data_IF_997693273971
#
_entry.id   IF_997693273971
#
_cell.length_a   1.000
_cell.length_b   1.000
_cell.length_c   1.000
_cell.angle_alpha   90.00
_cell.angle_beta   90.00
_cell.angle_gamma   90.00
#
_symmetry.space_group_name_H-M   'P 1'
#
loop_
_entity.id
_entity.type
_entity.pdbx_description
1 polymer ?
#
# COMPACT_ATOMS: atom_id res chain seq x y z
N UNK A 1 3.09 -22.36 25.75
CA UNK A 1 2.84 -23.57 24.72
C UNK A 1 4.28 -24.30 23.41
N UNK A 2 5.19 -23.10 23.08
CA UNK A 2 5.70 -23.39 22.17
C UNK A 2 6.68 -24.78 22.56
N UNK A 3 7.20 -24.51 23.63
CA UNK A 3 8.08 -25.40 24.52
C UNK A 3 6.83 -26.64 25.02
N UNK A 4 5.80 -26.30 25.43
CA UNK A 4 4.97 -26.94 26.54
C UNK A 4 4.60 -28.47 25.13
N UNK A 5 3.96 -27.51 23.75
CA UNK A 5 2.97 -28.48 22.62
C UNK A 5 3.85 -28.12 21.19
N UNK A 6 5.25 -28.84 21.29
CA UNK A 6 5.82 -28.20 20.02
C UNK A 6 5.01 -28.93 18.65
N UNK A 7 3.93 -29.86 18.47
CA UNK A 7 3.78 -30.30 17.35
C UNK A 7 2.21 -29.01 17.18
N UNK A 8 1.46 -28.59 17.96
CA UNK A 8 0.64 -28.08 18.35
C UNK A 8 0.62 -26.87 18.01
N UNK A 9 2.03 -26.42 18.32
CA UNK A 9 2.38 -24.97 17.96
C UNK A 9 3.02 -24.49 16.52
N UNK A 10 3.53 -25.67 16.04
CA UNK A 10 3.97 -25.24 14.69
C UNK A 10 2.45 -25.98 13.68
N UNK A 11 1.50 -26.73 14.10
CA UNK A 11 0.14 -26.21 13.21
C UNK A 11 -0.76 -25.12 13.79
N UNK A 12 -0.88 -24.00 14.69
CA UNK A 12 -0.95 -23.23 15.03
C UNK A 12 -0.19 -22.01 14.21
N UNK A 13 0.44 -22.48 14.26
CA UNK A 13 2.00 -21.08 13.33
C UNK A 13 1.02 -21.06 12.25
N UNK A 14 1.67 -22.12 11.56
CA UNK A 14 0.59 -22.56 10.08
C UNK A 14 -0.90 -21.87 9.72
N UNK A 15 -1.59 -22.36 11.04
CA UNK A 15 -3.59 -21.90 10.54
C UNK A 15 -3.29 -20.33 10.89
N UNK A 16 -2.01 -20.09 11.43
CA UNK A 16 -2.99 -18.06 11.45
C UNK A 16 -2.16 -17.91 10.37
N UNK A 17 -1.14 -18.50 9.78
CA UNK A 17 -0.74 -18.22 8.08
C UNK A 17 -1.54 -18.25 7.09
N UNK A 18 -2.27 -19.41 7.10
CA UNK A 18 -2.89 -19.93 5.76
C UNK A 18 -4.84 -19.99 6.07
N UNK A 19 -4.98 -19.98 7.53
CA UNK A 19 -6.12 -20.18 7.82
C UNK A 19 -7.02 -19.18 7.84
N UNK A 20 -6.46 -18.46 9.44
CA UNK A 20 -6.85 -17.09 9.80
C UNK A 20 -6.02 -15.68 8.79
N UNK A 21 -5.16 -16.26 8.32
CA UNK A 21 -4.04 -15.10 7.07
C UNK A 21 -3.90 -13.71 8.13
N UNK A 22 -3.34 -14.03 9.15
CA UNK A 22 -2.49 -13.34 9.44
C UNK A 22 -1.33 -13.11 9.80
N UNK A 23 -0.27 -12.46 8.52
CA UNK A 23 0.58 -12.35 8.36
C UNK A 23 1.46 -12.34 9.43
N UNK A 24 1.41 -11.24 9.71
CA UNK A 24 2.23 -9.91 10.69
C UNK A 24 2.32 -11.13 12.50
N UNK A 25 1.44 -11.94 12.55
CA UNK A 25 1.36 -12.69 13.54
C UNK A 25 2.04 -14.14 13.69
N UNK A 26 1.76 -14.11 12.47
CA UNK A 26 2.52 -15.77 12.25
C UNK A 26 3.67 -15.79 12.34
N UNK A 27 4.54 -14.46 11.88
CA UNK A 27 5.87 -14.70 11.60
C UNK A 27 6.49 -14.32 13.04
N UNK A 28 5.59 -13.41 13.96
CA UNK A 28 6.25 -12.95 15.01
C UNK A 28 5.71 -13.92 15.60
N UNK A 29 4.91 -15.06 15.78
CA UNK A 29 4.95 -16.34 16.64
C UNK A 29 5.97 -17.32 16.50
N UNK A 30 6.04 -17.44 14.93
CA UNK A 30 7.05 -18.24 14.38
C UNK A 30 8.60 -17.94 15.43
N UNK A 31 8.72 -16.85 15.22
CA UNK A 31 9.97 -16.23 15.57
C UNK A 31 10.05 -16.55 17.58
N UNK A 32 9.58 -15.67 18.01
CA UNK A 32 9.01 -15.82 19.55
C UNK A 32 9.56 -17.31 20.08
N UNK A 33 8.13 -18.26 19.18
CA UNK A 33 8.58 -19.52 19.67
C UNK A 33 9.69 -20.39 19.34
N UNK A 34 10.14 -20.02 18.52
CA UNK A 34 11.48 -20.34 17.78
C UNK A 34 12.90 -20.16 18.82
N UNK A 35 12.92 -18.95 19.48
CA UNK A 35 13.71 -18.49 20.60
C UNK A 35 13.53 -19.09 21.83
N UNK A 36 12.24 -19.19 21.93
CA UNK A 36 11.72 -20.11 23.22
C UNK A 36 11.84 -21.70 23.41
N UNK A 37 12.00 -22.19 22.36
CA UNK A 37 12.64 -23.55 21.67
C UNK A 37 13.89 -23.93 22.00
N UNK A 38 14.43 -23.44 21.48
CA UNK A 38 16.14 -23.23 21.30
C UNK A 38 16.56 -22.77 22.67
N UNK A 39 16.10 -22.14 23.53
CA UNK A 39 16.26 -21.66 25.27
C UNK A 39 16.19 -23.03 25.87
N UNK A 40 14.90 -24.12 25.42
CA UNK A 40 14.63 -25.17 26.24
C UNK A 40 15.60 -25.93 25.20
N UNK A 41 16.53 -26.18 24.39
CA UNK A 41 17.27 -27.07 23.91
C UNK A 41 16.21 -28.02 23.07
N UNK A 42 15.34 -27.33 22.24
CA UNK A 42 14.11 -28.34 21.47
C UNK A 42 14.13 -28.29 20.24
N UNK A 43 14.41 -29.13 19.12
CA UNK A 43 14.28 -29.09 17.98
C UNK A 43 13.36 -28.47 17.08
N UNK A 44 13.33 -28.73 15.97
CA UNK A 44 12.15 -28.56 15.10
C UNK A 44 11.76 -26.83 14.50
N UNK A 45 12.45 -25.86 15.12
CA UNK A 45 12.34 -24.31 14.96
C UNK A 45 12.30 -23.85 13.63
N UNK A 46 13.14 -24.50 12.83
CA UNK A 46 14.02 -24.05 11.60
C UNK A 46 12.42 -24.36 10.08
N UNK A 47 12.06 -25.57 10.47
CA UNK A 47 10.71 -25.97 9.65
C UNK A 47 9.28 -24.81 10.07
N UNK A 48 8.99 -24.32 11.28
CA UNK A 48 7.90 -23.34 11.93
C UNK A 48 8.58 -22.14 11.37
N UNK A 49 9.75 -21.65 10.97
CA UNK A 49 10.07 -20.22 10.65
C UNK A 49 10.22 -20.68 9.22
N UNK A 50 10.35 -21.51 8.64
CA UNK A 50 10.22 -21.41 7.29
C UNK A 50 8.87 -21.58 6.80
N UNK A 51 8.22 -22.28 7.01
CA UNK A 51 6.82 -22.21 7.17
C UNK A 51 5.70 -21.22 6.95
N UNK A 52 5.89 -20.25 8.10
CA UNK A 52 5.44 -18.77 8.46
C UNK A 52 5.79 -17.50 7.03
N UNK A 53 6.48 -17.88 6.40
CA UNK A 53 7.15 -16.87 5.93
C UNK A 53 6.52 -17.45 4.32
N UNK A 54 5.95 -16.72 3.32
CA UNK A 54 5.28 -16.98 2.29
C UNK A 54 5.26 -16.04 1.50
N UNK A 55 5.83 -15.17 1.80
CA UNK A 55 6.15 -13.89 1.13
C UNK A 55 7.42 -13.04 1.29
N UNK A 56 7.71 -12.86 -0.58
CA UNK A 56 9.11 -12.62 -0.81
C UNK A 56 9.74 -11.45 0.26
N UNK A 57 8.77 -9.89 0.50
CA UNK A 57 9.40 -9.25 2.05
C UNK A 57 9.26 -10.04 3.21
N UNK A 58 8.61 -11.03 3.79
CA UNK A 58 8.56 -11.29 4.63
C UNK A 58 10.30 -12.07 5.52
N UNK A 59 11.20 -12.94 4.48
CA UNK A 59 12.16 -12.86 4.81
C UNK A 59 12.95 -11.88 5.61
N UNK A 60 12.86 -10.72 5.21
CA UNK A 60 13.75 -8.96 5.86
C UNK A 60 12.55 -8.44 6.69
N UNK A 61 11.50 -8.34 6.97
CA UNK A 61 10.48 -8.48 8.32
C UNK A 61 10.88 -9.02 9.22
N UNK A 62 11.33 -10.55 8.80
CA UNK A 62 12.06 -11.28 10.03
C UNK A 62 13.02 -10.79 10.65
N UNK A 63 14.11 -10.40 10.05
CA UNK A 63 15.46 -10.03 10.13
C UNK A 63 14.82 -8.81 10.59
N UNK A 64 14.80 -7.87 10.25
CA UNK A 64 14.30 -6.33 11.05
C UNK A 64 14.05 -6.52 12.00
N UNK A 65 12.67 -7.37 12.25
CA UNK A 65 12.05 -7.52 13.87
C UNK A 65 13.10 -8.36 14.70
N UNK A 66 13.82 -9.45 14.42
CA UNK A 66 14.65 -9.93 14.73
C UNK A 66 15.90 -9.09 15.61
N UNK A 67 16.69 -8.23 14.63
CA UNK A 67 17.39 -7.52 14.76
C UNK A 67 16.99 -5.92 16.31
N UNK A 68 15.56 -5.35 15.60
CA UNK A 68 15.46 -4.57 16.53
C UNK A 68 14.43 -5.09 17.67
N UNK A 69 14.78 -6.43 18.19
CA UNK A 69 14.37 -6.96 19.26
C UNK A 69 15.48 -7.73 20.26
N UNK A 70 16.12 -8.05 19.77
CA UNK A 70 17.21 -9.32 20.27
C UNK A 70 18.85 -8.60 19.78
N UNK A 71 19.11 -8.17 18.84
CA UNK A 71 20.16 -7.79 18.24
C UNK A 71 20.20 -8.54 17.13
N UNK A 72 22.23 -8.62 16.98
CA UNK A 72 22.82 -9.26 15.46
C UNK A 72 22.88 -11.11 16.32
N UNK A 73 22.71 -11.11 17.38
CA UNK A 73 22.73 -12.84 18.02
C UNK A 73 21.42 -13.46 17.61
N UNK A 74 21.54 -14.64 16.00
CA UNK A 74 20.49 -15.21 15.82
C UNK A 74 20.63 -16.50 16.09
N UNK A 75 19.39 -17.27 16.48
CA UNK A 75 19.75 -18.86 16.74
C UNK A 75 20.08 -19.37 15.32
N UNK A 76 21.00 -20.53 15.06
CA UNK A 76 20.81 -21.49 13.91
C UNK A 76 19.67 -21.78 13.45
N UNK A 77 18.53 -22.38 14.07
CA UNK A 77 17.69 -22.58 13.56
C UNK A 77 16.45 -21.70 12.71
N UNK A 78 16.94 -20.46 13.55
CA UNK A 78 16.07 -19.09 12.91
C UNK A 78 16.56 -18.68 11.85
N UNK A 79 17.94 -18.53 11.94
CA UNK A 79 18.96 -18.30 10.91
C UNK A 79 18.41 -19.25 9.46
N UNK A 80 18.76 -20.45 9.98
CA UNK A 80 18.48 -21.32 8.25
C UNK A 80 16.98 -21.54 7.98
N UNK A 81 15.78 -21.03 8.83
CA UNK A 81 14.38 -21.04 8.29
C UNK A 81 14.45 -20.05 7.33
N UNK A 82 14.78 -18.77 7.60
CA UNK A 82 14.81 -17.66 7.25
C UNK A 82 15.84 -17.72 5.56
N UNK A 83 16.61 -18.27 5.83
CA UNK A 83 17.57 -19.13 4.62
C UNK A 83 16.44 -19.50 3.53
N UNK A 84 16.33 -20.53 3.92
CA UNK A 84 15.26 -21.79 3.43
C UNK A 84 13.56 -21.12 2.79
N UNK A 85 13.54 -19.95 3.17
CA UNK A 85 12.56 -18.90 3.09
C UNK A 85 13.12 -18.32 1.60
N UNK A 86 13.95 -17.69 1.67
CA UNK A 86 14.66 -16.71 0.91
C UNK A 86 15.25 -17.71 -0.62
N UNK A 87 15.79 -19.09 -0.23
CA UNK A 87 16.21 -20.02 -1.28
C UNK A 87 14.50 -20.31 -2.39
N UNK A 88 13.43 -20.42 -1.07
CA UNK A 88 12.46 -20.80 -2.31
C UNK A 88 11.40 -19.19 -2.54
N UNK A 89 11.74 -18.29 -1.98
CA UNK A 89 10.62 -16.95 -2.34
C UNK A 89 11.73 -15.83 -3.17
N UNK A 90 12.96 -15.71 -3.18
CA UNK A 90 13.78 -15.24 -3.95
C UNK A 90 13.86 -15.94 -5.46
N UNK A 91 13.53 -14.87 -6.49
CA UNK A 91 13.17 -14.85 -7.82
C UNK A 91 13.30 -13.66 -8.66
N UNK A 92 13.64 -13.13 -9.61
CA UNK A 92 13.55 -12.08 -10.52
C UNK A 92 12.85 -11.32 -10.09
N UNK A 93 11.20 -11.72 -10.29
CA UNK A 93 9.97 -10.94 -10.15
C UNK A 93 9.80 -10.64 -8.68
N UNK A 94 10.44 -11.11 -7.67
CA UNK A 94 10.11 -11.20 -5.90
C UNK A 94 11.12 -9.81 -6.05
N UNK A 95 11.95 -9.99 -6.25
CA UNK A 95 13.17 -9.04 -6.39
C UNK A 95 12.31 -7.65 -6.51
N UNK A 96 12.14 -7.29 -8.12
CA UNK A 96 11.64 -6.10 -8.81
C UNK A 96 10.29 -5.85 -8.13
N UNK A 97 9.32 -6.60 -7.11
CA UNK A 97 8.46 -6.63 -6.61
C UNK A 97 8.83 -5.86 -5.23
N UNK A 98 9.86 -6.33 -4.32
CA UNK A 98 9.86 -6.26 -2.86
C UNK A 98 11.47 -6.32 -2.55
N UNK A 99 12.50 -5.63 -3.73
CA UNK A 99 13.50 -5.12 -3.28
C UNK A 99 13.97 -3.72 -3.51
N UNK A 100 13.26 -2.46 -2.67
CA UNK A 100 13.48 -1.39 -2.99
C UNK A 100 14.28 -0.51 -2.34
N UNK A 101 14.76 0.26 -2.85
CA UNK A 101 16.08 0.70 -1.99
C UNK A 101 16.23 1.49 -0.84
N UNK A 102 14.62 2.12 -0.60
CA UNK A 102 14.53 2.82 0.70
C UNK A 102 14.26 1.44 1.88
N UNK A 103 14.13 0.12 1.63
CA UNK A 103 13.89 -0.80 2.76
C UNK A 103 14.77 -1.01 3.52
N UNK A 104 14.72 -1.04 4.94
CA UNK A 104 15.33 -0.60 6.27
C UNK A 104 16.06 -1.84 6.06
N UNK A 105 15.39 -3.54 5.62
CA UNK A 105 16.30 -4.72 5.50
C UNK A 105 15.85 -5.14 3.91
N UNK A 106 16.85 -5.14 2.72
CA UNK A 106 16.73 -5.75 1.67
C UNK A 106 17.36 -6.93 1.49
N UNK A 107 16.78 -7.47 0.10
CA UNK A 107 16.79 -9.17 -0.26
C UNK A 107 18.76 -8.85 0.10
N UNK A 108 19.41 -7.98 -0.31
CA UNK A 108 20.96 -8.09 0.09
C UNK A 108 21.52 -8.64 1.77
N UNK A 109 20.91 -7.73 2.24
CA UNK A 109 20.40 -7.78 3.81
C UNK A 109 20.75 -9.14 4.66
N UNK A 110 19.28 -9.47 3.76
CA UNK A 110 19.17 -11.36 4.29
C UNK A 110 20.07 -11.99 3.51
N UNK A 111 20.46 -12.02 2.18
CA UNK A 111 21.76 -12.66 2.11
C UNK A 111 22.87 -13.02 2.97
N UNK A 112 23.40 -11.77 3.12
CA UNK A 112 24.56 -11.57 3.62
C UNK A 112 24.15 -12.31 5.45
N UNK A 113 22.68 -11.90 5.71
CA UNK A 113 22.53 -12.45 7.59
C UNK A 113 22.47 -13.77 7.68
N UNK A 114 21.69 -14.51 6.81
CA UNK A 114 21.07 -15.95 6.42
C UNK A 114 21.96 -17.04 5.73
N UNK A 115 22.98 -16.58 5.07
CA UNK A 115 23.70 -17.00 4.10
C UNK A 115 23.12 -18.58 3.36
N UNK A 116 22.07 -18.01 2.83
CA UNK A 116 21.03 -19.47 2.29
C UNK A 116 22.71 -19.76 0.82
N UNK A 117 22.36 -20.96 0.76
CA UNK A 117 22.71 -21.70 -0.88
C UNK A 117 21.71 -21.73 -1.68
N UNK A 118 22.08 -21.43 -2.78
CA UNK A 118 21.43 -21.31 -3.87
C UNK A 118 20.93 -22.58 -4.62
N UNK A 119 20.07 -22.77 -5.31
CA UNK A 119 18.99 -23.81 -5.44
C UNK A 119 19.77 -24.79 -6.60
N UNK A 120 20.51 -23.51 -7.88
CA UNK A 120 20.59 -23.72 -9.15
C UNK A 120 21.84 -22.54 -8.99
N UNK A 121 22.40 -22.56 -10.49
CA UNK A 121 23.31 -21.46 -10.97
C UNK A 121 22.82 -20.26 -11.18
N UNK A 122 21.41 -19.72 -11.55
CA UNK A 122 20.82 -19.18 -11.92
C UNK A 122 20.29 -18.49 -10.58
N UNK A 123 20.06 -18.85 -9.71
CA UNK A 123 19.73 -18.27 -8.56
C UNK A 123 20.78 -17.90 -7.78
N UNK A 124 22.20 -18.13 -8.01
CA UNK A 124 23.60 -17.83 -7.09
C UNK A 124 23.67 -16.34 -7.90
N UNK A 125 23.38 -16.33 -9.42
CA UNK A 125 23.49 -15.23 -10.13
C UNK A 125 22.52 -14.08 -9.71
N UNK A 126 21.12 -14.07 -9.62
CA UNK A 126 19.93 -13.71 -8.89
C UNK A 126 20.38 -13.13 -7.29
N UNK A 127 21.20 -13.96 -6.51
CA UNK A 127 21.70 -13.30 -4.84
C UNK A 127 22.63 -12.85 -5.36
N UNK A 128 23.83 -12.94 -5.82
CA UNK A 128 24.92 -11.79 -6.22
C UNK A 128 24.72 -10.81 -7.26
N UNK A 129 23.60 -10.65 -7.89
CA UNK A 129 22.89 -9.48 -8.37
C UNK A 129 22.00 -8.57 -7.75
N UNK A 130 21.64 -9.41 -6.07
CA UNK A 130 20.60 -8.52 -5.34
C UNK A 130 22.18 -7.88 -3.88
N UNK A 131 22.92 -8.80 -3.93
CA UNK A 131 24.12 -8.02 -2.52
C UNK A 131 25.07 -7.34 -3.21
N UNK A 132 25.38 -7.14 -4.84
CA UNK A 132 25.73 -6.46 -5.56
C UNK A 132 25.17 -4.86 -5.73
N UNK A 133 23.44 -4.91 -5.44
CA UNK A 133 22.59 -3.84 -5.36
C UNK A 133 22.62 -3.57 -4.10
N UNK A 134 22.81 -4.27 -3.29
CA UNK A 134 23.13 -3.77 -1.63
C UNK A 134 23.93 -2.77 -1.81
N UNK A 135 24.85 -2.91 -2.06
CA UNK A 135 26.57 -2.68 -1.61
C UNK A 135 27.10 -1.70 -2.68
N UNK A 136 26.18 -1.00 -3.65
CA UNK A 136 26.68 -0.24 -4.35
C UNK A 136 27.07 -0.44 -5.34
N UNK A 137 27.67 -1.73 -6.26
CA UNK A 137 28.41 -2.17 -6.74
C UNK A 137 26.98 -2.83 -8.12
N UNK A 138 25.99 -1.72 -8.58
CA UNK A 138 25.21 -1.91 -9.69
C UNK A 138 25.75 -2.22 -10.50
N UNK A 139 25.94 -3.58 -11.34
CA UNK A 139 26.57 -3.62 -12.74
C UNK A 139 25.20 -4.54 -13.38
N UNK A 140 24.90 -4.39 -14.26
CA UNK A 140 24.28 -5.00 -15.09
C UNK A 140 23.89 -6.26 -15.08
N UNK A 141 22.56 -6.31 -14.88
CA UNK A 141 21.61 -8.01 -14.88
C UNK A 141 22.52 -9.03 -15.16
N UNK A 142 23.29 -10.19 -14.99
CA UNK A 142 23.44 -11.03 -15.71
C UNK A 142 22.89 -11.25 -16.60
N UNK A 143 23.03 -11.98 -17.84
CA UNK A 143 22.04 -12.95 -19.18
C UNK A 143 21.41 -13.96 -18.62
N UNK A 144 21.38 -14.34 -17.95
CA UNK A 144 21.23 -15.43 -17.20
C UNK A 144 19.57 -14.81 -15.99
N UNK A 145 19.67 -13.61 -16.08
CA UNK A 145 18.31 -13.36 -15.40
C UNK A 145 17.80 -12.24 -16.35
N UNK A 146 16.90 -13.25 -17.58
CA UNK A 146 16.38 -12.75 -18.18
C UNK A 146 14.73 -11.95 -17.81
N UNK A 147 14.54 -11.87 -16.95
CA UNK A 147 12.96 -11.16 -16.61
C UNK A 147 13.75 -9.40 -16.23
N UNK A 148 15.20 -9.58 -15.66
CA UNK A 148 15.64 -8.63 -15.15
C UNK A 148 16.50 -7.49 -16.27
N UNK A 149 16.83 -8.41 -17.63
CA UNK A 149 17.20 -8.32 -18.52
C UNK A 149 16.27 -7.01 -19.38
N UNK A 150 15.10 -8.34 -19.93
CA UNK A 150 14.34 -7.29 -20.02
C UNK A 150 13.07 -6.44 -19.72
N UNK A 151 13.13 -5.87 -17.92
CA UNK A 151 12.52 -5.30 -17.37
C UNK A 151 13.88 -3.71 -17.75
N UNK A 152 15.08 -3.95 -17.85
CA UNK A 152 15.79 -2.98 -17.66
C UNK A 152 15.89 -2.29 -19.20
N UNK A 153 15.80 -3.29 -20.47
CA UNK A 153 15.07 -3.02 -21.76
C UNK A 153 14.22 -2.15 -21.71
N UNK A 154 13.21 -2.33 -21.31
CA UNK A 154 12.05 -1.65 -21.19
C UNK A 154 12.19 -0.14 -19.96
N UNK A 155 12.69 -0.45 -19.16
CA UNK A 155 13.02 1.49 -18.60
C UNK A 155 14.00 2.00 -18.95
N UNK A 156 14.60 1.16 -19.88
CA UNK A 156 15.64 2.37 -21.05
C UNK A 156 14.68 2.97 -22.08
N UNK A 157 13.61 2.67 -22.48
CA UNK A 157 13.07 3.48 -23.33
C UNK A 157 13.00 4.80 -22.51
N UNK A 158 12.76 5.90 -23.81
CA UNK A 158 12.57 7.07 -23.62
C UNK A 158 10.63 7.00 -23.48
N UNK A 159 10.28 8.33 -22.34
CA UNK A 159 9.03 7.71 -22.07
C UNK A 159 7.81 8.42 -23.44
N UNK A 160 8.38 8.73 -24.34
CA UNK A 160 7.66 8.71 -25.50
C UNK A 160 6.90 7.80 -26.19
N UNK A 161 8.31 7.01 -26.09
CA UNK A 161 7.85 5.46 -27.08
C UNK A 161 7.58 4.72 -26.30
N UNK A 162 7.12 4.98 -24.63
CA UNK A 162 6.56 3.69 -23.99
C UNK A 162 5.17 3.31 -24.04
N UNK A 163 4.48 4.34 -24.48
CA UNK A 163 3.30 4.03 -25.11
C UNK A 163 2.64 2.76 -26.50
N UNK A 164 3.84 2.87 -26.81
CA UNK A 164 4.05 1.80 -28.29
C UNK A 164 3.84 0.67 -27.87
N UNK A 165 4.44 0.44 -26.81
CA UNK A 165 4.99 -0.99 -26.09
C UNK A 165 3.17 -1.91 -25.55
N UNK A 166 2.68 -2.11 -26.35
CA UNK A 166 1.39 -2.58 -26.08
C UNK A 166 1.30 -4.20 -25.65
N UNK A 167 2.21 -4.88 -26.40
CA UNK A 167 2.76 -6.23 -26.39
C UNK A 167 2.50 -7.26 -25.27
N UNK A 168 1.54 -8.13 -24.99
CA UNK A 168 1.47 -8.51 -23.53
C UNK A 168 2.45 -9.26 -23.27
N UNK A 169 3.16 -10.03 -24.16
CA UNK A 169 4.27 -11.24 -24.54
C UNK A 169 5.72 -10.38 -23.84
N UNK A 170 6.18 -8.78 -24.45
CA UNK A 170 7.00 -8.15 -23.67
C UNK A 170 6.66 -8.26 -22.64
N UNK A 171 5.53 -7.35 -22.19
CA UNK A 171 5.33 -6.74 -20.96
C UNK A 171 5.43 -8.12 -19.93
N UNK A 172 5.12 -9.13 -20.14
CA UNK A 172 5.13 -10.44 -19.40
C UNK A 172 6.49 -11.09 -18.95
N UNK A 173 7.25 -10.97 -19.78
CA UNK A 173 8.97 -11.29 -20.08
C UNK A 173 9.45 -10.49 -19.60
N UNK A 174 9.41 -9.06 -19.50
CA UNK A 174 9.57 -7.92 -18.39
C UNK A 174 9.34 -7.68 -17.13
N UNK A 175 8.50 -8.96 -16.66
CA UNK A 175 7.84 -9.03 -15.06
C UNK A 175 6.67 -7.70 -14.95
N UNK A 176 6.34 -7.00 -15.77
CA UNK A 176 5.42 -6.19 -15.67
C UNK A 176 4.35 -6.50 -14.97
N UNK A 177 3.65 -5.83 -13.37
CA UNK A 177 2.34 -5.54 -13.18
C UNK A 177 1.84 -4.76 -13.18
N UNK A 178 1.05 -5.12 -13.60
CA UNK A 178 -0.32 -3.72 -13.70
C UNK A 178 0.55 -2.26 -12.87
N UNK A 179 0.63 -2.30 -11.43
CA UNK A 179 0.97 -1.13 -11.02
C UNK A 179 2.43 -0.83 -11.83
N UNK A 180 3.18 -1.65 -11.76
CA UNK A 180 4.56 -1.26 -12.36
C UNK A 180 4.01 -0.98 -14.03
N UNK A 181 3.58 -1.18 -14.84
CA UNK A 181 3.17 -0.42 -16.00
C UNK A 181 2.49 0.31 -15.66
N UNK A 182 1.52 0.88 -15.25
CA UNK A 182 0.85 2.19 -15.03
C UNK A 182 1.88 3.12 -14.59
N UNK A 183 2.78 3.29 -13.76
CA UNK A 183 3.93 4.36 -13.57
C UNK A 183 4.78 3.87 -14.79
N UNK A 184 5.64 3.29 -15.22
CA UNK A 184 6.51 3.26 -16.23
C UNK A 184 5.70 3.68 -17.61
N UNK A 185 4.38 4.20 -18.02
CA UNK A 185 3.69 4.31 -19.15
C UNK A 185 3.82 6.22 -19.04
N UNK A 186 4.26 6.41 -17.34
CA UNK A 186 4.21 8.02 -16.93
C UNK A 186 2.70 9.08 -18.40
N UNK A 187 1.71 8.32 -18.11
CA UNK A 187 0.49 9.21 -18.52
C UNK A 187 -0.45 9.65 -18.10
N UNK A 188 -0.48 11.12 -18.28
CA UNK A 188 -2.21 11.44 -17.40
C UNK A 188 -3.16 10.98 -18.68
N UNK A 189 -4.18 11.30 -17.96
CA UNK A 189 -5.57 11.49 -18.99
C UNK A 189 -6.46 12.94 -18.80
N UNK A 190 -7.15 13.39 -19.29
CA UNK A 190 -7.77 14.58 -19.24
C UNK A 190 -9.34 13.80 -19.33
N UNK A 191 -10.05 14.23 -18.00
CA UNK A 191 -11.72 13.97 -18.28
C UNK A 191 -12.31 15.41 -19.07
N UNK A 192 -12.52 15.55 -19.81
CA UNK A 192 -13.70 16.72 -20.74
C UNK A 192 -14.48 17.21 -19.54
N UNK A 193 -14.40 18.46 -19.51
CA UNK A 193 -15.61 19.21 -18.63
C UNK A 193 -16.93 18.73 -19.87
N UNK A 194 -18.06 18.00 -19.16
CA UNK A 194 -19.47 17.96 -19.98
C UNK A 194 -20.01 19.33 -20.42
N UNK A 195 -20.12 20.04 -19.58
CA UNK A 195 -20.84 21.50 -20.07
C UNK A 195 -20.12 22.64 -19.11
N UNK A 196 -20.23 24.05 -19.78
CA UNK A 196 -19.71 24.37 -18.75
C UNK A 196 -20.79 25.33 -17.46
N UNK A 197 -20.15 25.16 -15.83
CA UNK A 197 -20.44 25.19 -15.14
C UNK A 197 -21.18 23.33 -14.24
N UNK A 198 -20.61 22.60 -14.96
CA UNK A 198 -20.74 21.03 -14.50
C UNK A 198 -20.24 21.32 -12.92
N UNK A 199 -20.60 20.62 -12.14
CA UNK A 199 -20.36 20.25 -10.48
C UNK A 199 -19.51 19.22 -10.24
N UNK A 200 -18.33 19.88 -10.13
CA UNK A 200 -17.57 19.01 -9.44
C UNK A 200 -18.06 17.15 -8.92
N UNK A 201 -19.07 17.23 -8.33
CA UNK A 201 -19.48 15.98 -7.52
C UNK A 201 -20.41 14.76 -8.90
N UNK A 202 -20.50 16.22 -10.19
CA UNK A 202 -20.81 15.30 -10.87
C UNK A 202 -19.65 14.62 -12.03
N UNK A 203 -18.63 15.61 -11.93
CA UNK A 203 -17.74 15.42 -12.87
C UNK A 203 -16.99 13.80 -12.32
N UNK A 204 -16.84 13.96 -10.53
CA UNK A 204 -16.37 12.84 -10.21
C UNK A 204 -17.28 11.79 -10.19
N UNK A 205 -18.86 11.72 -10.28
CA UNK A 205 -19.84 10.31 -10.47
C UNK A 205 -19.25 9.93 -11.48
N UNK A 206 -19.23 10.75 -12.99
CA UNK A 206 -18.69 10.45 -14.38
C UNK A 206 -17.29 9.20 -14.33
N UNK A 207 -16.33 10.28 -14.04
CA UNK A 207 -14.86 9.76 -13.83
C UNK A 207 -14.88 8.39 -12.89
N UNK A 208 -16.22 7.94 -11.88
CA UNK A 208 -16.45 6.94 -11.42
C UNK A 208 -16.94 5.71 -12.22
N UNK A 209 -18.18 6.04 -12.67
CA UNK A 209 -18.80 5.66 -13.79
C UNK A 209 -18.01 5.34 -14.79
N UNK A 210 -17.54 6.41 -15.40
CA UNK A 210 -16.54 6.41 -16.69
C UNK A 210 -15.76 5.12 -16.90
N UNK A 211 -15.04 4.34 -15.84
CA UNK A 211 -13.97 3.70 -16.19
C UNK A 211 -12.39 4.35 -15.65
N UNK A 212 -12.44 5.71 -15.07
CA UNK A 212 -11.58 6.62 -15.00
C UNK A 212 -10.85 6.74 -13.69
N UNK A 213 -11.29 5.60 -12.82
CA UNK A 213 -10.45 5.07 -11.72
C UNK A 213 -9.88 3.55 -11.56
N UNK A 214 -8.65 4.30 -12.07
CA UNK A 214 -7.55 3.35 -12.74
C UNK A 214 -7.12 2.44 -11.79
N UNK A 215 -7.15 3.02 -10.70
CA UNK A 215 -6.92 1.82 -9.39
C UNK A 215 -5.68 1.56 -9.15
N UNK A 216 -4.36 2.88 -9.08
CA UNK A 216 -3.40 2.83 -8.85
C UNK A 216 -2.30 3.89 -9.47
N UNK A 217 -1.06 4.34 -8.72
CA UNK A 217 -0.08 5.46 -9.35
C UNK A 217 -0.44 7.01 -9.76
N UNK A 218 0.29 7.62 -9.67
CA UNK A 218 0.38 9.23 -9.01
C UNK A 218 1.16 9.77 -10.07
N UNK A 219 0.84 10.51 -11.00
CA UNK A 219 1.71 11.50 -11.31
C UNK A 219 1.42 12.29 -11.78
N UNK A 220 1.35 13.41 -10.07
CA UNK A 220 0.78 14.56 -9.98
C UNK A 220 1.29 15.85 -10.91
N UNK A 221 2.75 16.05 -10.28
CA UNK A 221 3.37 17.12 -11.14
C UNK A 221 3.35 17.01 -12.31
N UNK A 222 3.53 15.94 -12.69
CA UNK A 222 3.68 15.58 -14.53
C UNK A 222 2.09 15.89 -14.75
N UNK A 223 1.09 15.59 -14.71
CA UNK A 223 -0.28 15.63 -14.86
C UNK A 223 -0.50 17.44 -14.51
N UNK A 224 -0.40 18.04 -13.36
CA UNK A 224 -0.31 19.50 -13.09
C UNK A 224 0.59 20.42 -14.52
N UNK A 225 1.88 19.75 -14.66
CA UNK A 225 2.83 20.49 -15.92
C UNK A 225 2.16 20.61 -16.77
N UNK A 226 1.81 19.34 -17.28
CA UNK A 226 0.86 18.86 -18.79
C UNK A 226 -0.16 19.43 -18.99
N UNK A 227 -1.22 19.82 -18.22
CA UNK A 227 -2.33 19.92 -18.25
C UNK A 227 -2.69 21.55 -17.45
N UNK A 228 -2.20 22.00 -17.06
CA UNK A 228 -1.86 23.51 -16.41
C UNK A 228 -2.06 24.59 -17.78
N UNK A 229 -3.20 25.12 -18.12
CA UNK A 229 -3.61 26.57 -19.31
C UNK A 229 -4.13 27.53 -19.26
N UNK A 230 -3.95 27.76 -18.17
CA UNK A 230 -4.47 29.33 -17.26
C UNK A 230 -6.04 29.14 -16.47
N UNK A 231 -5.52 28.17 -16.18
CA UNK A 231 -6.82 28.06 -15.04
C UNK A 231 -7.09 28.59 -13.51
N UNK A 232 -7.77 29.18 -13.58
CA UNK A 232 -8.08 30.25 -12.44
C UNK A 232 -7.91 29.86 -11.09
N UNK A 233 -8.20 28.27 -10.97
CA UNK A 233 -7.87 27.54 -9.78
C UNK A 233 -7.23 25.97 -9.89
N UNK A 234 -6.50 25.74 -9.48
CA UNK A 234 -6.02 24.23 -9.31
C UNK A 234 -6.59 23.56 -8.01
N UNK A 235 -7.16 22.36 -8.09
CA UNK A 235 -7.59 21.33 -7.25
C UNK A 235 -7.09 20.20 -6.88
N UNK A 236 -6.37 19.17 -6.45
CA UNK A 236 -5.39 17.83 -6.17
C UNK A 236 -6.19 16.76 -5.48
N UNK A 237 -6.75 15.92 -5.66
CA UNK A 237 -7.36 15.15 -5.07
C UNK A 237 -7.40 13.88 -4.95
N UNK A 238 -6.08 13.35 -4.13
CA UNK A 238 -5.30 12.75 -3.93
C UNK A 238 -4.55 11.41 -2.64
N UNK A 239 -4.07 10.63 -2.08
CA UNK A 239 -3.74 9.64 -1.45
C UNK A 239 -2.63 10.32 -0.70
N UNK A 240 -1.37 11.25 -1.99
CA UNK A 240 -0.06 11.86 -1.74
C UNK A 240 1.24 10.97 -1.78
N UNK A 241 0.90 9.73 -2.70
CA UNK A 241 2.18 8.93 -2.85
C UNK A 241 2.68 9.91 -3.25
N UNK A 242 3.62 9.99 -2.47
CA UNK A 242 5.24 10.71 -2.95
C UNK A 242 6.25 10.36 -3.82
N UNK A 243 6.25 9.27 -4.28
CA UNK A 243 7.25 7.83 -5.01
C UNK A 243 6.86 8.33 -6.61
N UNK A 244 7.58 9.10 -7.10
CA UNK A 244 7.85 8.84 -8.55
C UNK A 244 7.67 10.42 -8.88
N UNK A 245 8.16 11.60 -8.26
CA UNK A 245 7.94 13.17 -9.16
C UNK A 245 9.33 13.77 -9.24
N UNK A 246 9.78 14.56 -10.57
CA UNK A 246 10.90 14.39 -10.47
C UNK A 246 11.08 16.07 -9.94
N UNK A 247 10.29 16.71 -8.96
CA UNK A 247 10.56 17.54 -8.59
C UNK A 247 9.55 17.13 -7.25
N UNK A 248 10.36 18.18 -6.20
CA UNK A 248 9.35 18.27 -4.93
C UNK A 248 8.10 19.33 -4.84
N UNK A 249 8.10 19.85 -5.26
CA UNK A 249 6.91 20.65 -5.85
C UNK A 249 5.92 20.65 -6.47
N UNK A 250 4.77 20.21 -6.80
CA UNK A 250 3.26 19.00 -7.56
C UNK A 250 2.72 20.77 -8.49
N UNK A 251 3.24 21.89 -7.60
CA UNK A 251 2.57 23.20 -8.13
C UNK A 251 3.20 23.87 -9.06
N UNK A 252 4.44 23.93 -9.03
CA UNK A 252 5.20 24.81 -9.20
C UNK A 252 4.85 24.98 -10.94
N UNK A 253 4.68 24.16 -11.79
CA UNK A 253 3.71 24.86 -13.10
C UNK A 253 2.54 25.72 -12.86
N UNK A 254 2.05 26.18 -11.54
CA UNK A 254 0.83 26.60 -11.65
C UNK A 254 1.28 28.40 -10.97
N UNK A 255 1.52 29.32 -11.57
CA UNK A 255 1.60 30.66 -11.36
C UNK A 255 1.29 30.92 -9.43
N UNK A 256 2.29 31.48 -8.65
CA UNK A 256 1.94 32.03 -7.23
C UNK A 256 0.62 32.81 -6.95
N UNK A 257 0.37 33.28 -7.86
CA UNK A 257 -1.13 33.94 -7.83
C UNK A 257 -2.59 33.08 -7.51
N UNK A 258 -2.61 32.25 -8.76
CA UNK A 258 -3.41 31.14 -8.49
C UNK A 258 -3.32 30.52 -7.37
N UNK A 259 -4.50 30.30 -7.03
CA UNK A 259 -4.76 29.04 -5.52
C UNK A 259 -4.65 27.91 -6.61
N UNK A 260 -4.22 27.21 -5.44
CA UNK A 260 -3.61 25.85 -5.70
C UNK A 260 -4.32 24.73 -4.21
N UNK A 261 -5.01 23.59 -4.24
CA UNK A 261 -5.15 23.28 -3.23
C UNK A 261 -5.14 21.91 -3.06
N UNK A 262 -4.08 21.07 -1.75
CA UNK A 262 -3.89 19.85 -2.45
C UNK A 262 -5.35 19.16 -1.06
N UNK A 263 -6.51 18.53 -1.40
CA UNK A 263 -6.41 17.24 -0.47
C UNK A 263 -6.61 16.00 -0.26
N UNK A 264 -5.71 15.81 0.47
CA UNK A 264 -5.52 14.25 0.88
C UNK A 264 -6.25 13.31 1.20
N UNK A 265 -6.71 12.68 0.58
CA UNK A 265 -7.48 11.21 0.61
C UNK A 265 -7.21 10.16 1.57
N UNK A 266 -6.08 9.46 1.88
CA UNK A 266 -5.52 8.45 2.10
C UNK A 266 -4.37 8.52 3.04
N UNK A 267 -3.60 9.86 3.58
CA UNK A 267 -2.66 10.06 4.84
C UNK A 267 -1.37 10.12 4.69
N UNK A 268 -0.23 9.97 3.42
CA UNK A 268 1.24 10.39 4.26
C UNK A 268 1.43 11.32 4.69
N UNK A 269 2.16 11.37 5.47
CA UNK A 269 2.69 12.28 7.05
C UNK A 269 3.15 13.76 6.26
N UNK A 270 3.90 13.75 5.01
CA UNK A 270 4.65 14.50 4.24
C UNK A 270 3.80 14.99 2.81
N UNK A 271 3.50 16.13 3.04
CA UNK A 271 2.61 16.69 1.94
C UNK A 271 3.58 16.61 0.96
N UNK A 272 3.01 16.80 -0.51
CA UNK A 272 3.78 16.95 -1.94
C UNK A 272 3.91 18.63 -2.05
N UNK A 273 2.81 19.72 -1.88
CA UNK A 273 3.23 20.85 -1.55
C UNK A 273 4.01 21.85 -0.33
N UNK A 274 4.54 22.54 -1.16
CA UNK A 274 4.96 23.68 -0.09
C UNK A 274 4.44 24.32 0.66
N UNK A 275 4.95 24.47 1.69
CA UNK A 275 4.13 25.11 2.60
C UNK A 275 3.83 26.74 2.49
N UNK A 276 2.46 27.22 2.67
CA UNK A 276 2.18 28.67 2.61
C UNK A 276 0.81 28.28 1.41
N UNK A 277 1.01 26.75 0.48
CA UNK A 277 0.25 26.90 -0.70
C UNK A 277 -1.03 25.90 0.24
N UNK A 278 -2.42 25.73 -0.11
CA UNK A 278 -3.98 25.79 1.09
C UNK A 278 -3.83 24.22 0.83
N UNK A 279 -2.99 23.15 1.76
CA UNK A 279 -3.38 22.07 2.28
C UNK A 279 -4.64 21.69 3.29
N UNK A 280 -5.22 20.54 2.50
CA UNK A 280 -6.58 20.28 3.40
C UNK A 280 -6.89 18.93 3.67
N UNK A 281 -7.46 18.33 4.80
CA UNK A 281 -6.27 17.05 5.36
C UNK A 281 -8.42 16.59 5.62
N UNK A 282 -8.53 15.37 4.57
CA UNK A 282 -10.35 14.24 4.67
C UNK A 282 -10.16 13.79 6.44
N UNK A 283 -9.03 13.23 6.45
CA UNK A 283 -8.89 12.64 7.83
C UNK A 283 -7.95 13.07 8.69
N UNK A 284 -7.99 13.69 10.05
CA UNK A 284 -6.76 14.12 11.01
C UNK A 284 -5.53 12.60 10.60
N UNK A 285 -4.31 13.47 10.53
CA UNK A 285 -3.02 12.63 10.29
C UNK A 285 -3.40 11.70 11.31
N UNK A 286 -2.77 10.68 11.30
CA UNK A 286 -2.34 9.86 12.58
C UNK A 286 -1.51 10.56 13.38
N UNK A 287 -1.80 11.34 14.58
CA UNK A 287 -1.30 11.66 15.61
C UNK A 287 0.05 11.00 16.39
N UNK A 288 0.83 10.77 16.41
CA UNK A 288 1.52 10.19 16.82
C UNK A 288 1.64 10.33 18.26
N UNK A 289 1.04 9.22 19.40
CA UNK A 289 1.13 9.65 20.33
C UNK A 289 3.04 9.44 20.44
N UNK A 290 3.30 10.56 20.56
CA UNK A 290 3.87 10.74 21.45
C UNK A 290 4.18 10.38 23.17
N UNK A 291 5.26 9.26 23.39
CA UNK A 291 4.47 9.01 24.71
C UNK A 291 5.67 9.54 25.16
N UNK A 292 5.53 10.81 26.13
CA UNK A 292 6.10 11.05 27.57
C UNK A 292 5.28 10.51 28.38
N UNK A 293 4.96 9.61 28.92
CA UNK A 293 5.13 8.79 30.61
C UNK A 293 3.89 8.77 31.04
N UNK A 294 3.75 7.80 32.29
CA UNK A 294 2.41 7.70 32.19
C UNK A 294 1.44 8.09 33.32
N UNK A 295 0.63 7.54 33.08
CA UNK A 295 -1.03 8.42 34.45
C UNK A 295 -2.11 7.96 33.74
N UNK A 296 -2.82 6.85 34.02
CA UNK A 296 -4.18 6.72 34.45
C UNK A 296 -5.29 6.36 32.92
N UNK A 297 -5.74 5.27 33.52
CA UNK A 297 -6.91 4.99 32.76
C UNK A 297 -8.09 5.71 32.53
N UNK A 298 -8.46 5.98 31.49
CA UNK A 298 -9.67 6.48 31.53
C UNK A 298 -10.59 6.33 30.30
N UNK A 299 -11.24 5.10 30.25
CA UNK A 299 -13.10 5.01 28.63
C UNK A 299 -13.43 5.55 28.83
N UNK A 300 -13.69 6.48 27.49
CA UNK A 300 -14.83 6.42 26.76
C UNK A 300 -14.90 6.83 25.43
N UNK A 301 -15.46 6.38 24.30
CA UNK A 301 -15.59 6.48 23.12
C UNK A 301 -16.68 6.54 23.07
N UNK A 302 -17.25 7.97 22.95
CA UNK A 302 -18.42 8.91 21.87
C UNK A 302 -18.47 10.06 21.44
N UNK A 303 -18.26 10.32 20.06
CA UNK A 303 -18.77 11.32 19.18
C UNK A 303 -18.99 10.90 17.69
N UNK A 304 -20.02 10.56 17.43
CA UNK A 304 -21.32 11.43 17.41
C UNK A 304 -20.59 12.60 16.38
N UNK A 305 -20.82 12.61 15.01
CA UNK A 305 -21.24 13.38 13.88
C UNK A 305 -21.91 14.55 14.18
N UNK A 306 -21.12 15.97 13.81
CA UNK A 306 -21.87 16.98 13.59
C UNK A 306 -20.76 17.80 12.59
N UNK A 307 -21.17 17.91 11.46
CA UNK A 307 -20.95 19.16 10.72
C UNK A 307 -22.05 20.63 10.86
N UNK A 308 -21.00 21.66 11.14
CA UNK A 308 -21.92 22.48 11.52
C UNK A 308 -21.97 23.69 10.31
N UNK A 309 -23.05 23.62 9.45
CA UNK A 309 -22.79 24.64 8.73
C UNK A 309 -23.24 26.13 9.04
N UNK A 310 -22.75 27.35 9.44
CA UNK A 310 -23.28 28.63 9.67
C UNK A 310 -23.49 29.47 8.33
N UNK A 311 -24.71 29.29 7.85
CA UNK A 311 -25.19 30.26 7.08
C UNK A 311 -26.05 31.55 8.26
N UNK A 312 -24.89 32.89 7.05
CA UNK A 312 -25.61 34.19 7.73
C UNK A 312 -27.22 34.35 6.71
N UNK A 313 -28.13 34.57 6.99
CA UNK A 313 -29.24 34.94 6.62
C UNK A 313 -29.49 36.46 7.33
N UNK A 314 -29.65 37.59 6.90
CA UNK A 314 -30.27 38.99 6.82
C UNK A 314 -31.82 39.11 6.52
N UNK A 315 -32.53 38.71 7.18
CA UNK A 315 -33.91 39.73 6.76
C UNK A 315 -34.94 39.58 7.79
N UNK A 316 -35.20 40.98 8.07
CA UNK A 316 -36.62 41.27 8.08
C UNK A 316 -38.14 40.33 8.27
N UNK A 317 -38.57 40.94 9.81
CA UNK A 317 -39.81 40.98 10.28
C UNK A 317 -41.13 40.69 9.75
N UNK A 318 -41.89 39.66 10.18
CA UNK A 318 -43.43 39.45 10.25
C UNK A 318 -44.72 40.47 10.20
N UNK A 319 -45.74 39.62 10.12
CA UNK A 319 -46.25 38.79 10.69
C UNK A 319 -47.48 38.01 10.22
N UNK A 320 -47.87 36.81 11.05
CA UNK A 320 -48.85 36.02 11.22
C UNK A 320 -50.19 35.94 9.97
N UNK A 321 -50.47 35.10 10.08
CA UNK A 321 -51.66 33.74 9.97
C UNK A 321 -51.67 32.53 10.34
N UNK A 322 -52.25 31.85 11.76
CA UNK A 322 -52.74 30.46 11.31
C UNK A 322 -54.18 30.50 11.60
N UNK A 323 -54.65 29.14 11.74
CA UNK A 323 -54.64 27.92 11.89
C UNK A 323 -55.58 26.92 11.20
N UNK A 324 -55.74 25.39 10.75
CA UNK A 324 -56.34 24.52 10.93
C UNK A 324 -55.71 23.15 10.62
N UNK A 325 -55.62 22.49 11.37
CA UNK A 325 -56.53 21.12 12.06
C UNK A 325 -57.17 20.03 10.72
N UNK A 326 -57.12 19.00 10.51
CA UNK A 326 -57.66 18.31 11.53
C UNK A 326 -57.08 16.53 10.60
N UNK A 327 -56.83 16.00 11.68
CA UNK A 327 -56.83 14.31 11.64
C UNK A 327 -57.23 13.39 10.94
N UNK A 328 -56.74 12.29 9.95
CA UNK A 328 -57.16 10.50 10.30
C UNK A 328 -56.41 9.69 9.94
N UNK A 329 -56.17 8.28 10.73
CA UNK A 329 -55.08 7.62 10.64
C UNK A 329 -56.04 6.25 10.45
N UNK A 330 -55.83 4.99 10.37
CA UNK A 330 -55.01 4.55 9.82
C UNK A 330 -55.65 2.88 9.22
N UNK A 331 -55.01 2.28 8.22
CA UNK A 331 -55.25 1.03 7.63
C UNK A 331 -54.49 -0.37 7.30
N UNK A 332 -54.43 -1.10 8.17
CA UNK A 332 -53.01 -2.32 8.19
C UNK A 332 -54.21 -3.25 8.11
N UNK A 333 -53.69 -4.32 7.61
CA UNK A 333 -52.69 -5.46 7.51
C UNK A 333 -52.40 -6.80 7.10
N UNK A 334 -51.58 -7.38 6.91
CA UNK A 334 -51.37 -9.11 6.78
C UNK A 334 -51.03 -9.62 5.18
N UNK A 335 -49.43 -9.88 5.30
CA UNK A 335 -48.70 -11.33 5.14
C UNK A 335 -49.63 -12.13 4.40
N UNK A 336 -48.54 -12.67 3.51
CA UNK A 336 -48.54 -14.19 2.93
C UNK A 336 -47.45 -14.47 2.64
N UNK A 337 -46.64 -15.77 2.65
CA UNK A 337 -45.15 -16.19 2.17
C UNK A 337 -45.69 -18.07 2.78
N UNK A 338 -45.34 -18.96 2.02
CA UNK A 338 -44.26 -19.37 1.40
C UNK A 338 -44.72 -20.24 0.47
N UNK A 339 -43.58 -20.26 -0.85
CA UNK A 339 -44.28 -21.92 -1.57
C UNK A 339 -42.64 -22.53 -0.95
N UNK A 340 -43.34 -23.69 -1.54
CA UNK A 340 -42.31 -25.26 -1.98
C UNK A 340 -42.80 -25.52 -3.39
N UNK A 341 -42.28 -26.17 -4.31
CA UNK A 341 -41.90 -27.50 -4.13
C UNK A 341 -40.82 -27.78 -5.20
N UNK A 342 -40.15 -28.77 -5.86
CA UNK A 342 -39.21 -29.03 -6.72
C UNK A 342 -39.54 -30.31 -7.33
N UNK A 343 -39.46 -30.38 -8.84
CA UNK A 343 -39.01 -31.82 -9.40
C UNK A 343 -38.54 -31.34 -11.15
N UNK A 344 -37.84 -32.16 -11.85
CA UNK A 344 -37.75 -31.88 -13.01
C UNK A 344 -35.49 -32.41 -13.23
#
# INVERSE_FOLDING_TARGET
MAVAEPEWFGRFVLWLRVGAVLRTASVVAALEGARARVAAGLPGSRAVVGAALQRADEPGEAVAYWLGRYGRRMPKPVKRGIADAAVRLYHERSLLKYDADGLPVRFGDVLDLTHPVARDARQGDLFRHALDRRHGRDHRAPESLAVLTARAALMALPVERRAEVTDRAVLAAAGMTWEALAGWRQRSRVLPVARPGESVLAAVRRCREGGWFFGNGTLTEQAVRDNYAGHDRVVLLTDEQAHLHGRADVTAAVPADVPAYTWNLAGYRVGHTPPGRSEMYLSAPRRALLNDEPGEERTSWRSTSAIRTRARSTTSRAPSTSPGASTSTPSRPVRRKPRHTPCG
#
